data_IF_641592235118
#
_entry.id   IF_641592235118
#
_cell.length_a   1.000
_cell.length_b   1.000
_cell.length_c   1.000
_cell.angle_alpha   90.00
_cell.angle_beta   90.00
_cell.angle_gamma   90.00
#
_symmetry.space_group_name_H-M   'P 1'
#
loop_
_entity.id
_entity.type
_entity.pdbx_description
1 polymer ?
#
# COMPACT_ATOMS: atom_id res chain seq x y z
N UNK A 1 -2.64 1.41 3.49
CA UNK A 1 -3.21 1.40 2.78
C UNK A 1 -2.29 3.19 2.36
N UNK A 2 -2.61 4.03 3.65
CA UNK A 2 -1.29 5.41 3.67
C UNK A 2 0.30 5.08 3.47
N UNK A 3 0.59 3.65 3.81
CA UNK A 3 1.90 3.44 3.84
C UNK A 3 2.17 3.03 2.61
N UNK A 4 1.03 2.04 1.30
CA UNK A 4 0.97 2.06 0.23
C UNK A 4 0.74 3.57 -0.43
N UNK A 5 0.36 4.30 -0.30
CA UNK A 5 0.26 5.61 -0.85
C UNK A 5 1.51 6.05 -1.22
N UNK A 6 2.55 5.99 0.26
CA UNK A 6 3.73 6.67 0.61
C UNK A 6 4.59 5.65 -0.52
N UNK A 7 4.60 4.37 -0.29
CA UNK A 7 5.59 4.08 -1.17
C UNK A 7 5.43 4.19 -2.77
N UNK A 8 4.32 4.20 -2.99
CA UNK A 8 3.84 5.08 -4.46
C UNK A 8 4.40 6.28 -5.06
N UNK A 9 4.14 7.32 -3.97
CA UNK A 9 4.94 8.57 -3.77
C UNK A 9 6.30 8.33 -4.15
N UNK A 10 7.29 7.53 -3.66
CA UNK A 10 8.10 7.49 -3.80
C UNK A 10 9.07 6.80 -4.56
N UNK A 11 8.46 6.01 -4.96
CA UNK A 11 8.30 5.37 -6.29
C UNK A 11 8.46 5.66 -7.87
N UNK A 12 6.81 7.04 -7.61
CA UNK A 12 7.34 8.04 -8.32
C UNK A 12 8.06 8.91 -8.19
N UNK A 13 8.80 9.20 -7.28
CA UNK A 13 9.57 10.50 -7.41
C UNK A 13 10.89 10.09 -7.49
N UNK A 14 11.42 8.05 -7.07
CA UNK A 14 12.85 7.66 -7.71
C UNK A 14 13.04 7.69 -9.20
N UNK A 15 11.91 7.45 -9.85
CA UNK A 15 11.50 6.90 -11.09
C UNK A 15 12.14 8.80 -11.87
N UNK A 16 11.26 9.73 -11.20
CA UNK A 16 11.15 11.16 -11.69
C UNK A 16 13.22 11.60 -11.90
N UNK A 17 13.54 10.70 -10.86
CA UNK A 17 14.81 11.63 -10.17
C UNK A 17 15.94 10.33 -11.35
N UNK A 18 15.68 9.80 -12.50
CA UNK A 18 16.49 8.72 -12.68
C UNK A 18 16.83 9.62 -13.84
N UNK A 19 18.16 10.23 -14.08
CA UNK A 19 18.63 10.96 -15.46
C UNK A 19 18.57 9.76 -16.65
N UNK A 20 19.18 8.99 -16.28
CA UNK A 20 19.25 7.80 -17.13
C UNK A 20 18.15 6.82 -17.67
N UNK A 21 17.38 7.42 -17.61
CA UNK A 21 15.82 6.58 -18.08
C UNK A 21 15.76 6.56 -19.33
N UNK A 22 15.41 5.54 -20.71
CA UNK A 22 15.16 5.33 -21.86
C UNK A 22 13.52 5.72 -21.84
N UNK A 23 12.80 6.56 -22.60
CA UNK A 23 11.78 6.98 -22.61
C UNK A 23 10.67 6.15 -22.23
N UNK A 24 10.86 5.16 -23.16
CA UNK A 24 9.99 3.71 -22.96
C UNK A 24 10.05 3.24 -21.80
N UNK A 25 10.96 3.12 -20.61
CA UNK A 25 10.92 2.93 -19.27
C UNK A 25 10.60 3.77 -18.22
N UNK A 26 10.71 4.88 -18.56
CA UNK A 26 9.89 5.93 -17.72
C UNK A 26 8.85 5.66 -17.42
N UNK A 27 7.96 5.62 -18.82
CA UNK A 27 6.31 5.65 -18.80
C UNK A 27 5.99 4.46 -18.49
N UNK A 28 6.81 3.45 -18.52
CA UNK A 28 6.16 2.10 -17.88
C UNK A 28 6.85 2.20 -16.22
N UNK A 29 7.55 2.66 -15.61
CA UNK A 29 7.93 2.27 -14.33
C UNK A 29 6.99 3.82 -13.69
N UNK A 30 6.19 4.31 -14.39
CA UNK A 30 5.58 5.68 -13.97
C UNK A 30 4.42 4.99 -13.19
N UNK A 31 4.16 4.85 -11.88
CA UNK A 31 2.94 4.54 -11.08
C UNK A 31 2.02 5.29 -12.01
N UNK A 32 0.73 4.72 -12.11
CA UNK A 32 -0.34 5.51 -12.85
C UNK A 32 -1.15 6.58 -11.90
N UNK A 33 -0.61 7.82 -12.28
CA UNK A 33 -1.91 8.78 -11.66
C UNK A 33 -3.16 8.65 -11.53
N UNK A 34 -3.87 8.12 -12.00
CA UNK A 34 -5.46 7.03 -11.73
C UNK A 34 -4.71 6.44 -10.37
N UNK A 35 -3.97 5.56 -10.04
CA UNK A 35 -3.97 4.90 -9.17
C UNK A 35 -3.52 5.68 -7.89
N UNK A 36 -2.84 6.40 -7.64
CA UNK A 36 -2.56 7.67 -7.32
C UNK A 36 -3.83 8.66 -6.45
N UNK A 37 -4.59 8.84 -7.77
CA UNK A 37 -5.61 9.30 -7.07
C UNK A 37 -6.76 8.77 -6.35
N UNK A 38 -7.05 7.21 -6.80
CA UNK A 38 -7.87 6.46 -6.35
C UNK A 38 -7.64 6.12 -4.67
N UNK A 39 -6.00 5.73 -4.28
CA UNK A 39 -5.72 5.33 -3.32
C UNK A 39 -5.84 6.82 -2.51
N UNK A 40 -5.80 8.18 -2.83
CA UNK A 40 -5.53 9.52 -2.00
C UNK A 40 -7.53 8.94 -1.32
N UNK A 41 -8.32 9.46 -2.69
CA UNK A 41 -9.62 9.62 -2.74
C UNK A 41 -10.56 8.19 -1.42
N UNK A 42 -9.56 7.26 -1.56
CA UNK A 42 -10.09 6.07 -0.95
C UNK A 42 -9.68 6.27 0.88
N UNK A 43 -8.49 6.33 0.96
CA UNK A 43 -7.64 7.31 2.45
C UNK A 43 -8.34 7.87 3.02
N UNK A 44 -8.78 9.38 1.93
CA UNK A 44 -9.65 10.55 2.63
C UNK A 44 -11.25 9.67 3.12
N UNK A 45 -11.97 8.96 2.23
CA UNK A 45 -13.03 8.30 2.58
C UNK A 45 -13.30 7.33 3.90
N UNK A 46 -12.54 6.52 3.92
CA UNK A 46 -11.85 5.99 5.36
C UNK A 46 -11.63 6.74 6.72
N UNK A 47 -10.47 7.70 6.52
CA UNK A 47 -10.76 8.89 7.52
C UNK A 47 -11.74 9.68 7.75
N UNK A 48 -13.04 10.33 7.08
CA UNK A 48 -14.14 11.00 7.11
C UNK A 48 -14.99 9.86 7.59
N UNK A 49 -14.72 8.01 7.45
CA UNK A 49 -15.81 7.63 8.19
C UNK A 49 -15.18 7.42 9.43
N UNK A 50 -14.20 7.47 9.77
CA UNK A 50 -13.56 6.78 11.04
C UNK A 50 -14.20 8.28 12.14
N UNK A 51 -13.74 9.35 11.65
CA UNK A 51 -13.97 10.96 12.32
C UNK A 51 -15.64 10.76 12.14
N UNK A 52 -16.50 10.29 11.83
CA UNK A 52 -18.27 10.15 12.23
C UNK A 52 -18.49 8.89 13.06
N UNK A 53 -17.40 8.00 13.74
CA UNK A 53 -17.45 6.64 14.56
C UNK A 53 -17.75 7.65 16.02
N UNK A 54 -18.48 7.15 16.78
CA UNK A 54 -19.23 7.28 18.06
C UNK A 54 -18.20 6.29 18.74
N UNK A 55 -17.97 6.82 20.11
CA UNK A 55 -17.00 6.04 20.67
C UNK A 55 -17.23 4.67 21.45
N UNK A 56 -18.35 4.26 20.76
CA UNK A 56 -19.08 3.02 20.99
C UNK A 56 -18.44 1.96 19.60
N UNK A 57 -18.53 2.69 18.65
CA UNK A 57 -18.28 2.09 17.29
C UNK A 57 -16.98 1.98 17.41
N UNK A 58 -16.14 2.75 17.50
CA UNK A 58 -14.79 2.72 17.75
C UNK A 58 -14.40 2.02 18.62
N UNK A 59 -15.10 1.58 19.68
CA UNK A 59 -14.38 0.63 20.92
C UNK A 59 -15.19 -1.23 20.22
N UNK A 60 -15.98 -1.50 19.53
CA UNK A 60 -16.39 -2.57 18.82
C UNK A 60 -14.93 -3.22 17.93
N UNK A 61 -14.83 -1.84 16.51
CA UNK A 61 -13.92 -1.77 15.91
C UNK A 61 -12.63 -2.27 16.68
N UNK A 62 -12.17 -2.06 17.76
CA UNK A 62 -10.76 -2.07 18.35
C UNK A 62 -11.26 -4.07 18.77
N UNK A 63 -12.11 -3.69 19.55
CA UNK A 63 -12.33 -5.13 19.97
C UNK A 63 -12.12 -6.56 18.88
N UNK A 64 -12.62 -6.19 17.59
CA UNK A 64 -12.86 -6.98 16.52
C UNK A 64 -11.43 -7.20 16.07
N UNK A 65 -10.59 -5.90 16.07
CA UNK A 65 -9.16 -6.23 15.59
C UNK A 65 -8.59 -6.87 16.30
N UNK A 66 -8.39 -6.61 17.67
CA UNK A 66 -7.89 -7.43 18.63
C UNK A 66 -8.35 -8.97 18.71
N UNK A 67 -9.27 -9.28 18.61
CA UNK A 67 -10.03 -10.46 18.16
C UNK A 67 -8.77 -11.15 16.71
N UNK A 68 -8.86 -10.32 15.72
CA UNK A 68 -8.23 -10.53 14.82
C UNK A 68 -6.52 -11.40 14.86
N UNK A 69 -6.28 -10.04 15.11
CA UNK A 69 -4.64 -10.49 15.65
C UNK A 69 -4.73 -11.41 16.77
N UNK A 70 -5.12 -11.91 17.46
CA UNK A 70 -5.34 -13.28 18.66
C UNK A 70 -5.33 -14.14 17.96
N UNK A 71 -6.67 -14.33 16.90
CA UNK A 71 -6.47 -15.14 16.05
C UNK A 71 -5.30 -15.99 15.04
N UNK A 72 -5.03 -15.04 14.55
CA UNK A 72 -3.26 -15.00 13.84
C UNK A 72 -2.31 -15.08 14.12
N UNK A 73 -2.29 -14.91 15.78
CA UNK A 73 -1.14 -15.30 16.65
C UNK A 73 -1.14 -16.45 17.10
N UNK A 74 -2.36 -16.87 17.16
CA UNK A 74 -2.36 -18.51 18.03
C UNK A 74 -2.75 -19.17 16.94
N UNK A 75 -3.74 -19.24 15.85
CA UNK A 75 -3.54 -19.89 14.16
C UNK A 75 -2.31 -19.29 13.47
N UNK A 76 -0.70 -20.18 13.94
CA UNK A 76 0.30 -20.40 13.15
C UNK A 76 -0.40 -21.19 11.32
N UNK A 77 -1.01 -20.64 10.99
CA UNK A 77 -1.28 -21.59 9.98
C UNK A 77 -0.27 -21.24 8.70
N UNK A 78 1.17 -21.48 9.20
CA UNK A 78 1.71 -21.35 7.86
C UNK A 78 2.11 -20.64 7.50
N UNK A 79 0.77 -18.86 7.08
CA UNK A 79 0.49 -18.29 6.37
C UNK A 79 2.07 -17.60 6.46
N UNK A 80 2.46 -17.08 5.24
CA UNK A 80 4.25 -16.48 5.02
C UNK A 80 3.41 -14.87 5.27
N UNK A 81 4.44 -14.38 6.43
CA UNK A 81 4.33 -12.63 6.76
C UNK A 81 4.85 -12.02 5.28
N UNK A 82 4.12 -11.80 4.97
CA UNK A 82 4.55 -10.66 3.54
C UNK A 82 5.37 -9.97 4.23
N UNK A 83 6.44 -9.99 3.94
CA UNK A 83 7.22 -9.11 3.97
C UNK A 83 7.27 -8.67 2.48
N UNK A 84 6.59 -7.57 2.58
CA UNK A 84 6.93 -6.57 1.29
C UNK A 84 8.14 -5.72 0.90
N UNK A 85 9.30 -6.90 0.89
CA UNK A 85 10.28 -6.32 0.38
C UNK A 85 10.35 -5.85 -0.84
N UNK A 86 10.11 -4.20 -1.36
CA UNK A 86 10.62 -4.59 -3.29
C UNK A 86 11.26 -5.04 -3.80
N UNK A 87 10.57 -5.65 -4.61
CA UNK A 87 11.15 -6.62 -5.67
C UNK A 87 11.77 -6.11 -6.57
N UNK A 88 12.93 -5.50 -6.38
CA UNK A 88 13.91 -4.82 -7.33
C UNK A 88 14.08 -5.63 -8.60
N UNK A 89 13.00 -6.02 -9.72
CA UNK A 89 12.68 -6.72 -10.17
C UNK A 89 14.04 -7.14 -11.20
N UNK A 90 14.05 -8.75 -11.02
CA UNK A 90 15.32 -9.45 -11.86
C UNK A 90 15.42 -8.75 -13.29
N UNK A 91 16.43 -8.59 -13.99
CA UNK A 91 16.44 -8.16 -15.05
C UNK A 91 15.82 -9.07 -16.33
N UNK A 92 14.86 -8.29 -16.79
CA UNK A 92 13.90 -8.81 -18.18
C UNK A 92 15.34 -9.36 -18.94
N UNK A 93 15.41 -10.36 -19.19
CA UNK A 93 16.00 -10.60 -20.56
C UNK A 93 15.35 -10.62 -22.12
N UNK A 94 15.90 -9.48 -22.81
CA UNK A 94 15.78 -9.30 -24.31
C UNK A 94 15.83 -10.63 -25.27
N UNK A 95 14.74 -10.62 -26.13
CA UNK A 95 15.01 -10.95 -27.56
C UNK A 95 16.10 -10.36 -28.85
#
# INVERSE_FOLDING_TARGET
MKAYLHDLLRDRERVLATADLENWARTEALPSEEEIRRVKDLVHRVEEHLEQLTPAEQADIATAISAVRRTRQVTGLGMPSINRQPDLGKPLERP
#
